data_IF_495579114803
#
_entry.id   IF_495579114803
#
_cell.length_a   1.000
_cell.length_b   1.000
_cell.length_c   1.000
_cell.angle_alpha   90.00
_cell.angle_beta   90.00
_cell.angle_gamma   90.00
#
_symmetry.space_group_name_H-M   'P 1'
#
loop_
_entity.id
_entity.type
_entity.pdbx_description
1 polymer ?
#
# COMPACT_ATOMS: atom_id res chain seq x y z
N UNK A 1 2.63 -13.77 -16.43
CA UNK A 1 3.11 -13.76 -16.85
C UNK A 1 2.35 -12.39 -17.58
N UNK A 2 0.97 -12.38 -17.62
CA UNK A 2 -0.38 -11.25 -18.26
C UNK A 2 -0.42 -10.59 -16.75
N UNK A 3 -0.02 -10.58 -15.79
CA UNK A 3 0.26 -9.04 -14.36
C UNK A 3 1.29 -8.28 -14.19
N UNK A 4 2.43 -8.93 -14.80
CA UNK A 4 3.34 -8.08 -15.29
C UNK A 4 2.99 -6.98 -16.54
N UNK A 5 2.45 -7.94 -17.82
CA UNK A 5 2.10 -6.71 -18.98
C UNK A 5 1.18 -6.11 -18.37
N UNK A 6 0.20 -5.38 -17.32
CA UNK A 6 -0.45 -4.82 -16.73
C UNK A 6 0.90 -3.34 -16.06
N UNK A 7 1.87 -3.61 -16.04
CA UNK A 7 3.27 -2.32 -16.19
C UNK A 7 4.34 -2.46 -17.66
N UNK A 8 3.52 -3.24 -18.40
CA UNK A 8 4.22 -2.98 -19.71
C UNK A 8 4.37 -1.32 -20.12
N UNK A 9 5.24 -0.93 -20.77
CA UNK A 9 5.96 0.29 -21.25
C UNK A 9 4.75 1.21 -22.24
N UNK A 10 3.88 0.69 -22.43
CA UNK A 10 3.08 0.54 -23.48
C UNK A 10 1.62 1.57 -22.55
N UNK A 11 1.67 1.24 -21.50
CA UNK A 11 0.49 1.83 -20.64
C UNK A 11 1.46 2.38 -19.07
N UNK A 12 2.67 2.06 -18.73
CA UNK A 12 2.62 2.49 -17.51
C UNK A 12 4.53 3.43 -17.77
N UNK A 13 5.03 4.63 -17.24
CA UNK A 13 5.63 5.91 -17.59
C UNK A 13 6.94 5.09 -16.48
N UNK A 14 6.54 4.64 -15.24
CA UNK A 14 7.23 4.71 -14.10
C UNK A 14 6.78 3.88 -12.66
N UNK A 15 7.41 3.04 -12.21
CA UNK A 15 6.74 2.43 -10.98
C UNK A 15 7.93 2.73 -9.87
N UNK A 16 7.07 3.25 -9.21
CA UNK A 16 7.74 4.00 -7.94
C UNK A 16 7.30 3.10 -6.76
N UNK A 17 8.40 2.73 -6.05
CA UNK A 17 8.66 1.65 -4.63
C UNK A 17 8.90 2.36 -3.47
N UNK A 18 8.35 2.03 -2.50
CA UNK A 18 9.09 2.53 -1.12
C UNK A 18 8.67 1.03 -0.34
N UNK A 19 10.24 1.46 0.56
CA UNK A 19 10.29 -0.17 1.72
C UNK A 19 10.05 1.21 3.03
N UNK A 20 8.80 -0.05 3.91
CA UNK A 20 8.61 0.40 5.41
C UNK A 20 9.80 -0.44 6.46
N UNK A 21 10.52 0.55 6.84
CA UNK A 21 11.38 0.30 7.51
C UNK A 21 11.27 0.39 8.64
N UNK A 22 10.90 -1.34 9.49
CA UNK A 22 10.32 -2.01 10.75
C UNK A 22 10.70 -2.78 10.62
N UNK A 23 11.06 -3.52 12.28
CA UNK A 23 11.99 -4.22 12.92
C UNK A 23 10.51 -5.79 12.18
N UNK A 24 11.45 -6.63 11.34
CA UNK A 24 10.66 -7.86 10.66
C UNK A 24 11.08 -9.14 11.56
N UNK A 25 9.94 -9.71 12.39
CA UNK A 25 10.20 -10.83 12.87
C UNK A 25 9.26 -12.11 12.40
N UNK A 26 9.31 -12.91 12.88
CA UNK A 26 8.38 -14.18 12.53
C UNK A 26 6.93 -13.81 12.71
N UNK A 27 6.53 -13.06 13.72
CA UNK A 27 4.94 -12.99 14.31
C UNK A 27 4.80 -11.73 13.27
N UNK A 28 5.23 -10.84 12.97
CA UNK A 28 5.19 -9.55 11.87
C UNK A 28 5.20 -10.57 10.31
N UNK A 29 5.18 -11.46 10.47
CA UNK A 29 4.88 -12.54 8.80
C UNK A 29 3.89 -13.40 9.15
N UNK A 30 4.14 -14.20 10.12
CA UNK A 30 2.84 -14.66 10.33
C UNK A 30 1.29 -13.76 10.09
N UNK A 31 1.30 -12.69 11.24
CA UNK A 31 0.41 -11.74 10.93
C UNK A 31 0.01 -11.47 9.33
N UNK A 32 1.21 -11.25 8.55
CA UNK A 32 1.04 -10.56 7.15
C UNK A 32 0.38 -11.78 6.14
N UNK A 33 0.90 -12.72 6.31
CA UNK A 33 0.38 -14.50 5.87
C UNK A 33 -1.51 -14.10 6.24
N UNK A 34 -1.53 -14.45 7.53
CA UNK A 34 -3.01 -14.34 7.90
C UNK A 34 -3.70 -13.29 7.45
N UNK A 35 -3.40 -12.16 7.55
CA UNK A 35 -4.06 -11.16 6.61
C UNK A 35 -4.19 -11.18 5.41
N UNK A 36 -3.70 -11.66 4.79
CA UNK A 36 -3.26 -12.19 2.93
C UNK A 36 -4.34 -13.01 2.95
N UNK A 37 -4.79 -14.35 3.66
CA UNK A 37 -5.95 -15.57 3.42
C UNK A 37 -6.88 -14.99 3.82
N UNK A 38 -7.64 -13.94 4.71
CA UNK A 38 -8.35 -13.17 5.21
C UNK A 38 -8.86 -12.33 4.17
N UNK A 39 -8.03 -11.70 3.25
CA UNK A 39 -8.30 -10.75 2.15
C UNK A 39 -8.07 -11.49 1.08
N UNK A 40 -7.71 -12.73 0.63
CA UNK A 40 -7.63 -13.48 -0.60
C UNK A 40 -9.07 -13.47 -1.05
N UNK A 41 -9.37 -12.57 -2.99
CA UNK A 41 -10.38 -13.37 -2.82
C UNK A 41 -11.38 -11.74 -2.82
N UNK A 42 -11.53 -10.73 -2.28
CA UNK A 42 -12.32 -10.09 -1.80
C UNK A 42 -11.91 -8.80 -3.57
N UNK A 43 -12.95 -8.53 -3.62
CA UNK A 43 -13.57 -8.02 -5.04
C UNK A 43 -12.86 -6.76 -4.70
N UNK A 44 -12.33 -5.87 -6.04
CA UNK A 44 -11.47 -4.91 -6.04
C UNK A 44 -12.32 -4.05 -6.27
N UNK A 45 -12.79 -3.35 -5.55
CA UNK A 45 -13.74 -1.64 -5.52
C UNK A 45 -12.85 -0.03 -5.91
N UNK A 46 -13.64 0.40 -6.91
CA UNK A 46 -13.05 2.18 -6.70
C UNK A 46 -14.18 2.72 -6.58
N UNK A 47 -15.51 2.05 -5.97
CA UNK A 47 -16.23 2.42 -5.75
C UNK A 47 -16.17 3.65 -4.19
N UNK A 48 -15.57 2.78 -3.54
CA UNK A 48 -14.86 3.93 -2.19
C UNK A 48 -14.28 5.53 -2.70
N UNK A 49 -13.54 5.43 -3.73
CA UNK A 49 -13.08 6.99 -4.35
C UNK A 49 -14.34 8.15 -4.47
N UNK A 50 -14.87 7.57 -4.65
CA UNK A 50 -15.98 8.42 -5.30
C UNK A 50 -17.22 8.64 -3.92
N UNK A 51 -16.68 8.33 -3.14
CA UNK A 51 -17.64 8.37 -1.81
C UNK A 51 -17.02 8.51 -0.50
N UNK A 52 -16.13 9.70 -1.08
CA UNK A 52 -14.89 10.46 0.27
C UNK A 52 -16.16 10.92 1.74
N UNK A 53 -17.11 10.64 1.50
CA UNK A 53 -17.52 10.99 2.82
C UNK A 53 -18.51 10.35 3.57
N UNK A 54 -18.67 8.97 2.74
CA UNK A 54 -18.71 7.99 3.90
C UNK A 54 -18.53 6.74 4.38
N UNK A 55 -17.43 7.62 5.40
CA UNK A 55 -16.14 6.18 6.48
C UNK A 55 -17.23 5.89 7.38
N UNK A 56 -17.61 4.88 6.99
CA UNK A 56 -18.42 4.27 8.14
C UNK A 56 -17.69 3.11 8.86
N UNK A 57 -18.11 3.40 10.09
CA UNK A 57 -17.10 3.44 11.30
C UNK A 57 -16.35 1.37 11.35
N UNK A 58 -17.23 0.66 11.17
CA UNK A 58 -17.38 -0.88 10.65
C UNK A 58 -17.66 -1.91 10.44
N UNK A 59 -17.92 -1.73 9.00
CA UNK A 59 -17.76 -2.85 8.39
C UNK A 59 -16.46 -3.51 7.69
N UNK A 60 -16.47 -4.67 8.11
CA UNK A 60 -15.68 -5.27 7.15
C UNK A 60 -15.99 -5.45 5.60
N UNK A 61 -15.33 -4.35 5.03
CA UNK A 61 -15.65 -4.47 3.31
C UNK A 61 -15.19 -5.52 2.71
N UNK A 62 -16.24 -6.20 2.15
CA UNK A 62 -15.44 -7.27 1.46
C UNK A 62 -14.72 -7.00 0.15
N UNK A 63 -14.90 -4.84 -0.10
CA UNK A 63 -14.09 -4.55 -1.10
C UNK A 63 -13.06 -3.96 -0.52
N UNK A 64 -11.84 -3.88 -1.08
CA UNK A 64 -10.99 -3.12 -0.57
C UNK A 64 -10.62 -2.21 -1.90
N UNK A 65 -10.41 -1.10 -2.04
CA UNK A 65 -9.21 0.18 -2.88
C UNK A 65 -7.84 -0.09 -2.31
N UNK A 66 -6.69 0.01 -3.39
CA UNK A 66 -5.59 -0.39 -3.39
C UNK A 66 -4.99 0.12 -2.54
N UNK A 67 -4.90 1.60 -2.29
CA UNK A 67 -4.06 2.22 -1.19
C UNK A 67 -4.73 1.56 0.14
N UNK A 68 -6.24 1.95 -0.01
CA UNK A 68 -6.98 1.09 1.56
C UNK A 68 -6.67 0.11 2.04
N UNK A 69 -6.18 -1.16 1.44
CA UNK A 69 -5.82 -2.42 1.18
C UNK A 69 -4.65 -2.32 1.66
N UNK A 70 -3.50 -1.37 1.50
CA UNK A 70 -2.11 -1.07 2.12
C UNK A 70 -2.51 -0.46 3.13
N UNK A 71 -3.28 0.77 3.51
CA UNK A 71 -3.37 0.84 4.85
C UNK A 71 -3.99 0.00 5.47
N UNK A 72 -5.33 -0.87 5.80
CA UNK A 72 -5.31 -2.01 6.50
C UNK A 72 -4.21 -3.27 6.60
N UNK A 73 -3.44 -3.13 5.63
CA UNK A 73 -2.65 -4.00 6.27
C UNK A 73 -1.23 -3.53 7.21
N UNK A 74 -1.32 -2.43 7.04
CA UNK A 74 -0.04 -1.47 7.76
C UNK A 74 -0.59 -1.24 9.20
N UNK A 75 -1.77 -1.34 9.51
CA UNK A 75 -2.88 -1.57 10.47
C UNK A 75 -2.41 -2.60 11.33
N UNK A 76 -3.19 -3.90 10.67
CA UNK A 76 -3.01 -4.81 11.03
C UNK A 76 -1.86 -5.55 11.42
N UNK A 77 -0.91 -5.31 10.89
CA UNK A 77 0.89 -5.39 11.28
C UNK A 77 1.00 -4.52 12.47
N UNK A 78 0.43 -3.25 13.32
CA UNK A 78 1.01 -2.69 14.00
C UNK A 78 1.65 -1.35 13.74
N UNK A 79 1.98 -1.26 12.21
CA UNK A 79 3.02 -0.23 11.77
C UNK A 79 2.18 1.08 11.31
N UNK A 80 1.12 1.37 11.51
CA UNK A 80 0.15 2.31 11.34
C UNK A 80 -1.08 2.44 12.43
N UNK A 81 -1.28 3.74 12.89
CA UNK A 81 -2.25 3.89 13.82
C UNK A 81 -3.42 3.27 13.53
N UNK A 82 -4.25 3.09 14.09
CA UNK A 82 -6.11 2.81 13.69
C UNK A 82 -6.65 3.90 14.21
N UNK A 83 -6.04 5.40 14.91
CA UNK A 83 -7.37 6.33 14.56
C UNK A 83 -7.89 7.09 13.70
N UNK A 84 -7.27 6.50 12.54
CA UNK A 84 -8.31 7.04 10.98
C UNK A 84 -9.03 5.24 10.34
N UNK A 85 -9.15 4.97 9.59
CA UNK A 85 -10.07 4.24 8.98
C UNK A 85 -9.03 4.38 7.85
N UNK A 86 -8.79 2.70 7.21
CA UNK A 86 -7.82 2.57 6.13
C UNK A 86 -8.58 3.25 5.08
N UNK A 87 -9.52 3.18 4.54
CA UNK A 87 -10.41 4.24 3.75
C UNK A 87 -9.97 5.65 3.71
N UNK A 88 -9.18 6.33 4.90
CA UNK A 88 -9.00 7.65 4.63
C UNK A 88 -7.47 7.89 3.98
N UNK A 89 -6.80 6.51 3.69
CA UNK A 89 -5.51 6.56 2.98
C UNK A 89 -5.65 6.47 1.14
N UNK A 90 -5.37 7.55 0.78
CA UNK A 90 -5.41 7.88 -1.05
C UNK A 90 -4.19 7.24 -1.13
N UNK A 91 -3.69 7.09 -2.86
CA UNK A 91 -2.46 6.48 -3.15
C UNK A 91 -1.36 7.48 -2.89
N UNK A 92 -1.81 8.76 -2.96
CA UNK A 92 -1.02 9.79 -2.73
C UNK A 92 -0.59 10.19 -1.08
N UNK A 93 -1.27 9.62 -0.40
CA UNK A 93 -0.69 9.17 0.87
C UNK A 93 0.49 8.84 1.87
N UNK A 94 0.61 7.68 0.63
CA UNK A 94 1.74 6.59 0.61
C UNK A 94 3.14 7.67 -0.05
N UNK A 95 3.05 8.58 -0.18
CA UNK A 95 4.57 9.49 -1.55
C UNK A 95 5.30 9.98 -0.48
N UNK A 96 6.38 10.33 -1.13
CA UNK A 96 7.85 10.73 0.12
C UNK A 96 6.82 12.58 0.67
N UNK A 97 6.95 12.34 2.03
CA UNK A 97 6.86 13.89 2.16
C UNK A 97 5.07 13.46 2.67
N UNK A 98 4.29 12.29 1.99
CA UNK A 98 2.90 12.26 2.16
C UNK A 98 2.33 12.02 3.65
N UNK A 99 0.85 12.44 3.91
CA UNK A 99 0.31 11.83 4.95
C UNK A 99 0.44 11.46 5.75
N UNK A 100 0.75 9.85 5.62
CA UNK A 100 1.01 8.68 6.59
C UNK A 100 2.61 9.42 7.14
N UNK A 101 3.48 10.11 6.98
CA UNK A 101 4.57 10.50 7.15
C UNK A 101 4.25 11.87 8.26
N UNK A 102 4.05 12.78 7.48
CA UNK A 102 3.34 14.21 7.94
C UNK A 102 2.55 14.07 9.09
N UNK A 103 1.58 13.17 9.11
CA UNK A 103 0.73 13.27 10.25
C UNK A 103 0.88 12.27 11.55
N UNK A 104 1.80 11.95 11.31
CA UNK A 104 2.43 10.73 12.63
C UNK A 104 1.50 9.53 12.41
N UNK A 105 1.03 9.65 11.14
CA UNK A 105 0.05 8.03 11.31
C UNK A 105 0.98 6.89 11.29
N UNK A 106 2.48 6.91 11.18
CA UNK A 106 3.32 5.48 11.56
C UNK A 106 3.50 5.67 13.18
N UNK A 107 3.78 4.66 13.79
CA UNK A 107 4.04 4.12 15.15
C UNK A 107 5.81 4.40 15.11
N UNK A 108 6.11 5.13 16.56
CA UNK A 108 7.46 5.38 16.32
C UNK A 108 8.50 4.63 16.02
N UNK A 109 8.71 3.35 16.00
CA UNK A 109 9.24 2.44 15.37
C UNK A 109 9.53 1.99 13.70
N UNK A 110 8.61 2.69 13.39
CA UNK A 110 8.27 2.75 11.87
C UNK A 110 8.50 4.46 10.51
N UNK A 111 9.21 3.51 9.76
CA UNK A 111 9.38 5.07 8.68
C UNK A 111 9.46 4.33 7.19
N UNK A 112 9.08 5.12 6.68
CA UNK A 112 8.84 4.75 4.86
C UNK A 112 10.48 5.36 4.21
N UNK A 113 11.18 4.11 3.23
CA UNK A 113 12.55 4.38 2.96
C UNK A 113 12.64 5.42 2.25
N UNK A 114 13.05 5.67 1.30
CA UNK A 114 12.95 6.90 0.00
C UNK A 114 12.27 6.55 -0.97
N UNK A 115 11.39 7.17 -1.95
CA UNK A 115 11.10 7.30 -3.22
C UNK A 115 11.84 6.44 -4.20
N UNK A 116 12.15 4.63 -4.68
CA UNK A 116 13.12 4.27 -5.85
C UNK A 116 11.98 4.44 -6.87
N UNK A 117 12.40 5.32 -7.62
CA UNK A 117 11.82 5.61 -9.31
C UNK A 117 12.16 4.27 -10.10
N UNK A 118 11.68 3.08 -10.92
CA UNK A 118 12.17 2.47 -11.89
C UNK A 118 11.09 3.35 -12.99
N UNK A 119 12.21 3.56 -13.62
CA UNK A 119 11.72 4.04 -15.47
C UNK A 119 11.07 2.30 -15.98
N UNK A 120 9.88 2.71 -16.49
CA UNK A 120 9.55 1.55 -17.20
C UNK A 120 9.73 1.47 -18.62
N UNK A 121 10.18 2.73 -18.77
CA UNK A 121 10.70 3.40 -20.75
C UNK A 121 12.09 3.00 -20.62
N UNK A 122 12.76 2.90 -19.77
CA UNK A 122 13.90 2.54 -19.80
C UNK A 122 14.75 1.09 -19.35
N UNK A 123 14.74 -0.16 -20.31
CA UNK A 123 14.96 -1.34 -20.07
C UNK A 123 16.72 -1.45 -18.83
N UNK A 124 16.56 -0.34 -17.47
CA UNK A 124 17.74 -0.78 -16.76
C UNK A 124 18.55 -2.62 -16.81
N UNK A 125 17.76 -3.48 -17.39
CA UNK A 125 18.63 -4.44 -17.40
C UNK A 125 19.47 -4.73 -18.68
N UNK A 126 19.18 -3.88 -19.52
CA UNK A 126 20.04 -3.38 -20.78
C UNK A 126 21.42 -2.95 -19.99
N UNK A 127 21.60 -2.16 -19.07
CA UNK A 127 22.70 -1.31 -18.25
C UNK A 127 23.48 -2.22 -17.23
N UNK A 128 23.19 -3.75 -17.02
CA UNK A 128 24.05 -4.47 -15.94
C UNK A 128 24.91 -5.08 -17.32
N UNK A 129 26.21 -4.04 -17.15
CA UNK A 129 27.45 -5.08 -17.93
C UNK A 129 28.14 -5.27 -16.15
#
# INVERSE_FOLDING_TARGET
KTRLLAYGREVTNAIVARRVLARRTPETLAKLQQFVLDVNGNKYSIVGILNRSKVDDKEKTSHYFCSELVAATLQHLGWVHTNVPPSYFWPGSFAQGGEVETDRHLTPSVALGPELAIDCKIMEVGRAQ
#
